data_IF_601825406414
#
_entry.id   IF_601825406414
#
_cell.length_a   1.000
_cell.length_b   1.000
_cell.length_c   1.000
_cell.angle_alpha   90.00
_cell.angle_beta   90.00
_cell.angle_gamma   90.00
#
_symmetry.space_group_name_H-M   'P 1'
#
loop_
_entity.id
_entity.type
_entity.pdbx_description
1 polymer ?
#
# COMPACT_ATOMS: atom_id res chain seq x y z
N UNK A 1 -22.10 22.14 46.86
CA UNK A 1 -23.29 21.03 46.70
C UNK A 1 -23.14 20.24 45.81
N UNK A 2 -21.87 19.42 45.83
CA UNK A 2 -22.31 18.30 47.20
C UNK A 2 -23.59 17.52 46.70
N UNK A 3 -23.80 16.79 45.87
CA UNK A 3 -24.28 15.26 45.41
C UNK A 3 -23.48 14.05 46.05
N UNK A 4 -23.38 13.35 47.00
CA UNK A 4 -22.62 12.40 47.31
C UNK A 4 -23.85 11.00 47.79
N UNK A 5 -23.28 9.98 47.20
CA UNK A 5 -23.94 8.56 47.82
C UNK A 5 -25.42 7.73 46.68
N UNK A 6 -25.21 6.45 46.72
CA UNK A 6 -24.21 5.52 46.98
C UNK A 6 -25.27 4.53 46.64
N UNK A 7 -24.98 3.16 46.29
CA UNK A 7 -25.38 1.91 46.33
C UNK A 7 -24.37 0.75 45.70
N UNK A 8 -24.41 -0.07 46.96
CA UNK A 8 -23.43 -1.25 46.78
C UNK A 8 -24.19 -2.54 46.36
N UNK A 9 -23.66 -3.55 45.31
CA UNK A 9 -24.05 -4.75 45.89
C UNK A 9 -22.70 -5.04 44.97
N UNK A 10 -21.62 -6.52 45.48
CA UNK A 10 -21.70 -7.84 45.66
C UNK A 10 -22.34 -8.78 45.10
N UNK A 11 -22.05 -10.18 44.40
CA UNK A 11 -20.65 -10.26 44.83
C UNK A 11 -20.71 -11.70 43.93
N UNK A 12 -19.65 -12.51 43.61
CA UNK A 12 -19.88 -13.42 43.40
C UNK A 12 -18.83 -13.77 41.62
N UNK A 13 -18.12 -14.49 41.33
CA UNK A 13 -17.65 -15.60 41.88
C UNK A 13 -16.08 -15.66 41.35
N UNK A 14 -14.81 -16.26 42.24
CA UNK A 14 -14.28 -16.73 41.75
C UNK A 14 -13.92 -18.02 41.43
N UNK A 15 -13.22 -18.85 40.05
CA UNK A 15 -12.90 -19.91 40.57
C UNK A 15 -11.45 -20.04 39.20
N UNK A 16 -10.35 -20.18 39.97
CA UNK A 16 -9.30 -20.75 39.51
C UNK A 16 -9.35 -21.82 39.08
N UNK A 17 -9.03 -22.04 37.57
CA UNK A 17 -8.82 -23.58 37.28
C UNK A 17 -7.05 -23.31 36.87
N UNK A 18 -6.28 -23.74 37.80
CA UNK A 18 -4.85 -24.25 37.45
C UNK A 18 -5.27 -25.50 37.16
N UNK A 19 -5.08 -26.20 36.19
CA UNK A 19 -4.54 -27.02 35.81
C UNK A 19 -3.16 -27.29 35.17
N UNK A 20 -2.29 -27.37 35.89
CA UNK A 20 -0.59 -28.08 35.69
C UNK A 20 -1.21 -29.79 35.81
N UNK A 21 -1.47 -30.22 34.57
CA UNK A 21 -1.26 -31.05 33.86
C UNK A 21 -0.45 -31.89 32.79
N UNK A 22 0.78 -32.02 33.61
CA UNK A 22 1.80 -32.73 32.74
C UNK A 22 1.44 -34.34 32.61
N UNK A 23 0.79 -33.99 31.05
CA UNK A 23 0.99 -35.14 30.13
C UNK A 23 0.93 -34.59 29.02
N UNK A 24 2.38 -34.84 28.69
CA UNK A 24 2.52 -35.37 26.95
C UNK A 24 1.34 -34.97 26.12
N UNK A 25 1.39 -33.62 25.24
CA UNK A 25 0.89 -33.25 23.97
C UNK A 25 2.14 -32.63 23.56
N UNK A 26 3.19 -33.43 23.03
CA UNK A 26 3.75 -32.95 21.22
C UNK A 26 2.72 -33.65 20.58
N UNK A 27 1.82 -32.31 20.11
CA UNK A 27 1.21 -32.20 18.51
C UNK A 27 0.21 -31.23 18.58
N UNK A 28 -0.09 -30.23 19.65
CA UNK A 28 -0.55 -29.20 19.18
C UNK A 28 -0.52 -27.92 18.66
N UNK A 29 0.77 -28.10 18.25
CA UNK A 29 1.03 -26.75 17.59
C UNK A 29 1.24 -26.61 15.91
N UNK A 30 0.87 -28.15 15.80
CA UNK A 30 0.65 -28.15 14.02
C UNK A 30 -0.58 -27.71 13.02
N UNK A 31 -1.70 -28.37 14.27
CA UNK A 31 -3.06 -28.62 13.67
C UNK A 31 -3.50 -26.93 13.66
N UNK A 32 -3.66 -25.90 14.89
CA UNK A 32 -3.66 -24.41 15.02
C UNK A 32 -3.33 -23.88 13.57
N UNK A 33 -1.90 -24.30 13.40
CA UNK A 33 -1.47 -23.65 12.24
C UNK A 33 -1.85 -24.18 10.90
N UNK A 34 -2.49 -25.72 10.54
CA UNK A 34 -2.85 -25.72 9.57
C UNK A 34 -4.65 -25.26 9.14
N UNK A 35 -5.22 -25.20 10.34
CA UNK A 35 -6.73 -24.44 10.93
C UNK A 35 -6.57 -23.41 10.03
N UNK A 36 -5.96 -22.30 10.72
CA UNK A 36 -5.97 -20.95 10.00
C UNK A 36 -5.57 -20.84 8.66
N UNK A 37 -4.37 -21.65 8.17
CA UNK A 37 -3.88 -21.45 6.60
C UNK A 37 -5.21 -21.81 5.36
N UNK A 38 -6.28 -22.72 6.51
CA UNK A 38 -7.48 -23.34 5.49
C UNK A 38 -8.42 -22.48 5.62
N UNK A 39 -8.40 -21.11 6.87
CA UNK A 39 -9.39 -20.35 6.88
C UNK A 39 -9.00 -19.50 6.11
N UNK A 40 -7.62 -19.20 5.93
CA UNK A 40 -6.80 -17.96 4.89
C UNK A 40 -7.18 -18.65 3.47
N UNK A 41 -6.45 -19.72 3.50
CA UNK A 41 -6.99 -19.82 1.93
C UNK A 41 -8.82 -20.06 1.84
N UNK A 42 -9.24 -20.13 2.81
CA UNK A 42 -10.66 -20.56 2.56
C UNK A 42 -11.08 -18.37 1.88
N UNK A 43 -10.39 -17.65 2.87
CA UNK A 43 -10.97 -16.05 2.57
C UNK A 43 -10.18 -15.57 1.77
N UNK A 44 -9.04 -16.24 1.07
CA UNK A 44 -8.67 -15.90 -0.17
C UNK A 44 -9.25 -16.33 -1.25
N UNK A 45 -10.08 -17.32 -1.52
CA UNK A 45 -11.25 -17.76 -2.65
C UNK A 45 -11.85 -16.23 -2.63
N UNK A 46 -12.56 -16.10 -1.83
CA UNK A 46 -13.65 -15.22 -1.59
C UNK A 46 -12.74 -13.69 -2.41
N UNK A 47 -11.92 -13.12 -1.93
CA UNK A 47 -11.18 -12.40 -2.66
C UNK A 47 -11.58 -12.48 -4.61
N UNK A 48 -12.10 -10.90 -4.66
CA UNK A 48 -12.70 -11.01 -6.27
C UNK A 48 -11.69 -9.69 -6.97
N UNK A 49 -11.29 -10.17 -8.11
CA UNK A 49 -10.73 -8.94 -8.86
C UNK A 49 -11.49 -9.00 -10.10
N UNK A 50 -11.33 -7.79 -9.90
CA UNK A 50 -12.28 -7.08 -11.65
C UNK A 50 -11.00 -5.86 -12.43
N UNK A 51 -11.33 -5.83 -13.69
CA UNK A 51 -10.56 -5.19 -14.89
C UNK A 51 -12.26 -4.61 -15.72
N UNK A 52 -12.10 -3.64 -15.40
CA UNK A 52 -13.32 -2.49 -15.60
C UNK A 52 -12.66 -1.66 -17.35
N UNK A 53 -12.85 -1.72 -18.48
CA UNK A 53 -12.25 -0.85 -19.51
C UNK A 53 -13.87 -0.41 -20.05
N UNK A 54 -14.61 -0.70 -20.59
CA UNK A 54 -16.04 -0.23 -20.62
C UNK A 54 -17.11 -0.37 -20.10
N UNK A 55 -18.03 1.09 -19.85
CA UNK A 55 -18.71 1.01 -18.81
C UNK A 55 -18.44 1.60 -17.55
N UNK A 56 -18.58 1.29 -16.10
CA UNK A 56 -18.40 1.68 -14.88
C UNK A 56 -18.89 1.05 -13.88
N UNK A 57 -18.45 1.18 -13.02
CA UNK A 57 -19.00 0.70 -11.66
C UNK A 57 -19.08 1.82 -10.53
N UNK A 58 -20.39 1.69 -9.99
CA UNK A 58 -20.99 2.83 -9.26
C UNK A 58 -20.59 4.14 -9.94
N UNK A 59 -20.16 5.20 -9.21
CA UNK A 59 -20.46 6.49 -9.39
C UNK A 59 -19.24 6.31 -10.80
N UNK A 60 -18.03 5.64 -10.39
CA UNK A 60 -17.58 5.63 -11.95
C UNK A 60 -17.78 4.86 -13.05
N UNK A 61 -17.70 5.82 -14.03
CA UNK A 61 -17.36 5.83 -15.70
C UNK A 61 -15.88 6.03 -16.43
N UNK A 62 -15.80 5.24 -17.29
CA UNK A 62 -14.96 4.78 -18.18
C UNK A 62 -14.74 6.12 -19.33
N UNK A 63 -14.04 7.25 -19.85
CA UNK A 63 -14.60 8.17 -20.59
C UNK A 63 -14.52 9.86 -19.46
N UNK A 64 -14.72 9.37 -18.56
CA UNK A 64 -15.06 10.22 -17.34
C UNK A 64 -13.56 11.39 -17.45
N UNK A 65 -13.69 12.99 -17.11
CA UNK A 65 -12.42 13.27 -16.70
C UNK A 65 -12.07 12.95 -15.42
N UNK A 66 -10.59 13.40 -15.03
CA UNK A 66 -10.15 13.44 -13.64
C UNK A 66 -11.14 13.93 -12.87
N UNK A 67 -11.27 15.64 -13.16
CA UNK A 67 -12.47 16.66 -12.21
C UNK A 67 -13.69 15.65 -12.19
N UNK A 68 -14.38 14.95 -12.38
CA UNK A 68 -15.46 14.48 -12.78
C UNK A 68 -15.43 13.02 -11.55
N UNK A 69 -14.13 12.07 -11.87
CA UNK A 69 -13.31 11.40 -11.04
C UNK A 69 -13.49 11.47 -9.48
N UNK A 70 -13.10 12.63 -9.09
CA UNK A 70 -12.65 13.37 -7.89
C UNK A 70 -13.93 13.36 -6.95
N UNK A 71 -14.66 13.32 -7.89
CA UNK A 71 -16.49 14.09 -7.32
C UNK A 71 -17.24 12.32 -7.44
N UNK A 72 -16.99 11.33 -8.32
CA UNK A 72 -17.49 10.19 -8.23
C UNK A 72 -16.90 9.64 -7.12
N UNK A 73 -15.72 9.68 -6.44
CA UNK A 73 -15.12 9.24 -5.69
C UNK A 73 -15.57 9.35 -4.16
N UNK A 74 -16.20 11.24 -4.07
CA UNK A 74 -16.65 11.99 -2.83
C UNK A 74 -17.89 10.81 -3.10
N UNK A 75 -18.54 10.72 -3.79
CA UNK A 75 -20.12 9.99 -3.90
C UNK A 75 -19.72 8.66 -3.28
N UNK A 76 -18.64 7.67 -3.66
CA UNK A 76 -18.47 6.24 -3.09
C UNK A 76 -17.96 6.36 -1.82
N UNK A 77 -17.80 7.75 -0.95
CA UNK A 77 -17.53 7.72 0.41
C UNK A 77 -15.70 7.25 0.60
N UNK A 78 -15.17 7.56 -0.43
CA UNK A 78 -13.76 7.22 -0.49
C UNK A 78 -13.09 8.59 0.13
N UNK A 79 -12.27 8.26 1.13
CA UNK A 79 -11.53 9.07 2.45
C UNK A 79 -10.55 9.66 1.27
N UNK A 80 -9.51 8.73 0.78
CA UNK A 80 -8.19 9.13 1.10
C UNK A 80 -8.10 8.21 -0.56
N UNK A 81 -6.86 8.83 -1.47
CA UNK A 81 -6.62 8.61 -2.77
C UNK A 81 -5.01 9.25 -3.11
N UNK A 82 -3.93 8.03 -3.67
CA UNK A 82 -2.98 8.63 -3.32
C UNK A 82 -2.07 8.31 -4.99
N UNK A 83 -1.60 9.62 -5.26
CA UNK A 83 -1.26 9.52 -7.12
C UNK A 83 -0.38 8.14 -7.32
N UNK A 84 0.02 7.78 -8.10
CA UNK A 84 0.67 6.19 -8.95
C UNK A 84 0.79 6.92 -10.52
N UNK A 85 1.65 5.72 -10.83
CA UNK A 85 1.66 5.23 -12.21
C UNK A 85 1.17 4.35 -12.66
N UNK A 86 0.74 4.26 -14.08
CA UNK A 86 -0.14 3.20 -14.75
C UNK A 86 0.69 2.15 -15.14
N UNK A 87 1.72 2.38 -15.27
CA UNK A 87 2.91 1.58 -15.54
C UNK A 87 4.46 1.20 -14.80
N UNK A 88 4.02 0.10 -13.47
CA UNK A 88 4.80 -0.15 -12.45
C UNK A 88 6.08 -0.73 -13.25
N UNK A 89 7.29 -0.47 -13.27
CA UNK A 89 8.58 -1.46 -14.09
C UNK A 89 8.87 -1.83 -12.88
N UNK A 90 8.88 -2.96 -12.81
CA UNK A 90 9.72 -4.08 -11.76
C UNK A 90 11.36 -4.33 -12.57
N UNK A 91 12.42 -4.04 -11.34
CA UNK A 91 13.37 -4.19 -12.25
C UNK A 91 14.06 -5.24 -11.12
N UNK A 92 14.15 -6.64 -11.35
CA UNK A 92 15.13 -7.66 -10.60
C UNK A 92 16.29 -8.07 -11.06
N UNK A 93 16.39 -7.47 -12.09
CA UNK A 93 17.54 -7.91 -12.98
C UNK A 93 18.84 -6.62 -12.81
N UNK A 94 19.91 -6.37 -12.56
CA UNK A 94 20.55 -5.29 -12.69
C UNK A 94 20.89 -4.61 -14.34
N UNK A 95 21.01 -5.28 -15.14
CA UNK A 95 21.00 -5.06 -16.54
C UNK A 95 19.84 -4.58 -17.16
N UNK A 96 18.71 -4.55 -16.28
CA UNK A 96 16.69 -3.82 -16.32
C UNK A 96 16.99 -2.87 -16.06
N UNK A 97 17.84 -2.10 -15.42
CA UNK A 97 18.12 -0.61 -14.42
C UNK A 97 17.91 0.61 -15.39
N UNK A 98 17.99 0.58 -16.83
CA UNK A 98 17.93 1.61 -17.54
C UNK A 98 16.02 1.86 -17.85
N UNK A 99 15.69 0.82 -17.81
CA UNK A 99 14.08 0.85 -17.63
C UNK A 99 13.25 2.00 -16.64
N UNK A 100 13.88 2.25 -15.78
CA UNK A 100 13.47 3.14 -14.77
C UNK A 100 14.54 4.21 -14.62
N UNK A 101 15.12 4.49 -15.39
CA UNK A 101 15.99 5.58 -15.92
C UNK A 101 15.42 7.02 -15.83
N UNK A 102 14.40 7.19 -16.43
CA UNK A 102 13.76 8.05 -16.44
C UNK A 102 12.68 8.99 -15.77
N UNK A 103 12.85 7.73 -14.66
CA UNK A 103 11.77 7.63 -13.36
C UNK A 103 11.79 9.20 -12.82
N UNK A 104 11.10 10.15 -12.35
CA UNK A 104 11.28 11.05 -11.16
C UNK A 104 11.49 9.97 -9.55
N UNK A 105 10.98 9.65 -9.40
CA UNK A 105 11.39 8.52 -8.37
C UNK A 105 11.19 7.11 -8.47
N UNK A 106 12.29 6.46 -7.84
CA UNK A 106 12.24 4.58 -7.64
C UNK A 106 11.82 4.53 -5.88
N UNK A 107 12.05 3.32 -6.27
CA UNK A 107 11.82 2.33 -4.47
C UNK A 107 13.00 1.04 -4.95
N UNK A 108 13.45 0.69 -4.18
CA UNK A 108 14.57 -0.63 -3.34
C UNK A 108 13.75 -1.25 -2.81
N UNK A 109 13.07 -2.08 -2.47
CA UNK A 109 12.58 -2.90 -2.13
C UNK A 109 13.16 -4.35 -2.05
N UNK A 110 12.92 -5.18 -0.44
CA UNK A 110 13.29 -6.30 -0.30
C UNK A 110 12.68 -6.63 1.18
N UNK A 111 13.61 -7.66 1.58
CA UNK A 111 13.09 -8.33 3.02
C UNK A 111 14.08 -7.12 3.57
N UNK A 112 13.46 -6.35 4.58
CA UNK A 112 13.75 -5.42 5.67
C UNK A 112 14.38 -3.88 5.27
N UNK A 113 14.00 -4.21 3.60
CA UNK A 113 14.69 -3.09 3.20
C UNK A 113 13.56 -2.36 2.11
N UNK A 114 13.09 -1.24 2.24
CA UNK A 114 12.58 0.25 1.70
C UNK A 114 12.70 1.18 1.69
N UNK A 115 14.16 1.56 0.37
CA UNK A 115 14.40 2.48 0.26
C UNK A 115 13.85 3.61 -1.00
N UNK A 116 13.33 4.60 -0.43
CA UNK A 116 12.56 5.40 -1.37
C UNK A 116 13.67 6.90 -2.00
N UNK A 117 13.96 6.65 -3.25
CA UNK A 117 14.19 8.30 -3.44
C UNK A 117 13.88 8.72 -4.87
N UNK A 118 14.22 10.14 -4.74
CA UNK A 118 13.79 10.96 -5.78
C UNK A 118 14.49 11.82 -6.17
N UNK A 119 14.62 12.34 -7.38
CA UNK A 119 15.53 12.64 -8.41
C UNK A 119 15.09 14.10 -9.12
N UNK A 120 16.05 15.16 -9.06
CA UNK A 120 15.54 16.71 -9.27
C UNK A 120 16.68 16.65 -11.09
N UNK A 121 16.14 15.64 -12.09
CA UNK A 121 16.77 15.27 -13.06
C UNK A 121 17.80 14.69 -12.75
N UNK A 122 19.19 14.73 -12.62
CA UNK A 122 20.33 14.10 -12.76
C UNK A 122 20.58 14.12 -11.22
N UNK A 123 20.18 15.52 -10.46
CA UNK A 123 20.83 14.93 -8.56
C UNK A 123 19.46 14.61 -8.16
N UNK A 124 20.40 13.75 -6.85
CA UNK A 124 19.30 13.19 -5.48
C UNK A 124 18.63 14.14 -4.82
N UNK A 125 17.45 15.02 -4.91
CA UNK A 125 16.88 15.53 -4.09
C UNK A 125 16.59 15.13 -2.82
N UNK A 126 15.95 13.85 -2.70
CA UNK A 126 15.90 12.95 -1.52
C UNK A 126 16.25 11.67 -1.48
N UNK A 127 16.63 10.96 -0.27
CA UNK A 127 16.35 9.81 0.40
C UNK A 127 15.64 9.34 1.78
N UNK A 128 14.78 8.84 1.29
CA UNK A 128 14.26 7.52 2.46
C UNK A 128 14.75 6.53 2.90
N UNK A 129 15.65 6.47 3.67
CA UNK A 129 16.06 5.13 4.13
C UNK A 129 15.50 4.38 5.28
N UNK A 130 15.58 3.38 5.69
CA UNK A 130 14.47 2.94 7.22
C UNK A 130 15.75 3.26 8.36
N UNK A 131 14.97 3.76 9.30
CA UNK A 131 16.05 4.22 10.33
C UNK A 131 16.51 3.09 11.03
N UNK A 132 18.11 3.35 11.56
CA UNK A 132 18.98 1.79 12.42
C UNK A 132 19.15 1.22 11.25
N UNK A 133 19.07 1.33 9.98
CA UNK A 133 19.72 0.15 9.13
C UNK A 133 21.24 0.90 8.48
N UNK A 134 21.87 -0.08 8.09
CA UNK A 134 23.58 0.62 7.30
C UNK A 134 23.15 1.08 5.86
N UNK A 135 21.97 1.28 5.36
CA UNK A 135 21.58 2.14 4.26
C UNK A 135 21.70 3.57 4.61
N UNK A 136 21.36 4.05 5.38
CA UNK A 136 22.04 5.47 5.64
C UNK A 136 22.99 6.05 5.20
N UNK A 137 24.28 5.39 5.67
CA UNK A 137 25.42 5.29 5.32
C UNK A 137 25.90 5.16 4.25
N UNK A 138 25.45 3.79 3.74
CA UNK A 138 25.51 3.57 2.20
C UNK A 138 24.65 4.66 0.96
N UNK A 139 23.77 4.84 1.48
CA UNK A 139 23.08 5.90 0.37
C UNK A 139 23.63 7.57 0.87
N UNK A 140 23.92 7.95 1.86
CA UNK A 140 24.69 9.31 2.42
C UNK A 140 25.16 9.85 1.39
N UNK A 141 26.67 9.27 0.88
CA UNK A 141 27.54 9.87 -0.41
C UNK A 141 26.52 10.16 -1.23
N UNK A 142 25.47 9.75 -1.70
CA UNK A 142 25.67 9.37 -3.06
C UNK A 142 24.36 10.65 -3.30
N UNK A 143 24.94 11.57 -4.54
CA UNK A 143 24.70 12.49 -4.79
C UNK A 143 23.87 12.74 -6.16
N UNK A 144 24.13 11.83 -6.70
CA UNK A 144 23.28 11.83 -8.45
C UNK A 144 22.49 10.54 -8.63
N UNK A 145 21.85 10.52 -9.75
CA UNK A 145 21.23 9.23 -10.45
C UNK A 145 22.21 8.46 -11.09
N UNK A 146 23.61 8.62 -11.74
CA UNK A 146 24.56 7.56 -11.74
C UNK A 146 25.11 6.69 -10.50
N UNK A 147 25.28 7.43 -9.65
CA UNK A 147 25.96 6.86 -8.06
C UNK A 147 25.12 6.12 -7.50
N UNK A 148 23.39 6.47 -7.90
CA UNK A 148 21.95 5.78 -7.42
C UNK A 148 22.20 4.29 -8.30
N UNK A 149 22.02 4.47 -9.45
CA UNK A 149 22.00 3.32 -10.59
C UNK A 149 23.11 2.35 -10.31
N UNK A 150 24.58 2.89 -9.51
CA UNK A 150 25.40 1.91 -9.50
C UNK A 150 25.20 0.93 -8.14
N UNK A 151 24.63 2.09 -6.80
CA UNK A 151 24.44 1.32 -5.94
C UNK A 151 23.28 -0.23 -5.75
N UNK A 152 21.96 0.26 -6.66
CA UNK A 152 21.25 -0.58 -7.28
C UNK A 152 21.61 -1.98 -7.63
N UNK A 153 22.52 -1.52 -8.66
CA UNK A 153 23.08 -2.51 -9.58
C UNK A 153 23.80 -3.20 -8.91
N UNK A 154 24.18 -2.91 -7.68
CA UNK A 154 25.54 -3.63 -7.17
C UNK A 154 24.47 -4.54 -6.36
N UNK A 155 22.95 -4.23 -5.52
CA UNK A 155 22.38 -4.62 -4.24
C UNK A 155 21.58 -5.68 -5.36
N UNK A 156 21.40 -5.68 -6.95
CA UNK A 156 20.23 -6.54 -7.31
C UNK A 156 21.15 -7.77 -7.49
N UNK A 157 22.44 -7.49 -8.05
CA UNK A 157 23.60 -8.50 -8.50
C UNK A 157 23.53 -9.44 -7.06
N UNK A 158 23.92 -8.87 -5.42
CA UNK A 158 24.03 -9.56 -4.33
C UNK A 158 23.25 -9.64 -3.49
N UNK A 159 21.65 -9.59 -4.05
CA UNK A 159 20.72 -10.09 -3.81
C UNK A 159 19.19 -10.71 -4.49
N UNK A 160 19.07 -11.67 -4.95
CA UNK A 160 17.61 -12.11 -5.81
C UNK A 160 16.47 -11.39 -5.14
N UNK A 161 16.17 -11.75 -4.20
CA UNK A 161 15.17 -10.91 -3.30
C UNK A 161 14.79 -9.64 -3.31
N UNK A 162 15.79 -8.91 -3.97
CA UNK A 162 15.49 -7.41 -4.21
C UNK A 162 15.15 -6.93 -5.47
N UNK A 163 14.31 -5.69 -5.26
CA UNK A 163 13.83 -5.28 -6.58
C UNK A 163 13.58 -3.61 -6.63
N UNK A 164 13.65 -3.30 -7.63
CA UNK A 164 13.39 -1.55 -8.15
C UNK A 164 12.59 -1.45 -8.65
N UNK A 165 11.54 -0.57 -8.46
CA UNK A 165 10.57 -0.05 -8.86
C UNK A 165 10.43 1.34 -9.70
N UNK A 166 9.90 2.13 -9.95
CA UNK A 166 9.28 3.05 -10.60
C UNK A 166 7.91 3.41 -9.64
N UNK A 167 8.00 5.13 -9.06
CA UNK A 167 7.10 5.21 -8.55
C UNK A 167 6.48 6.59 -8.75
N UNK A 168 5.26 7.26 -8.24
CA UNK A 168 5.20 8.50 -8.30
C UNK A 168 5.77 9.21 -7.36
N UNK A 169 6.76 10.14 -7.12
CA UNK A 169 7.18 11.23 -6.55
C UNK A 169 7.08 11.25 -5.49
N UNK A 170 5.91 11.89 -5.15
CA UNK A 170 4.66 12.37 -3.85
C UNK A 170 3.49 10.96 -4.16
N UNK A 171 3.33 10.33 -3.19
CA UNK A 171 2.46 9.38 -2.85
C UNK A 171 1.63 9.91 -1.93
N UNK A 172 1.95 10.73 -1.34
CA UNK A 172 1.32 10.91 0.44
C UNK A 172 -0.52 10.84 -0.18
N UNK A 173 -0.55 10.48 0.71
CA UNK A 173 -2.44 10.36 0.79
C UNK A 173 -3.16 11.17 0.72
N UNK A 174 -3.80 11.83 -0.37
CA UNK A 174 -5.04 12.71 -0.26
C UNK A 174 -5.72 12.83 -0.37
N UNK A 175 -6.43 13.41 1.33
CA UNK A 175 -7.52 13.50 1.63
C UNK A 175 -8.87 14.18 0.65
N UNK A 176 -9.45 13.69 0.44
CA UNK A 176 -11.22 13.84 -0.87
C UNK A 176 -11.03 15.08 -0.67
N UNK A 177 -11.65 15.36 0.72
CA UNK A 177 -12.31 16.10 1.34
C UNK A 177 -11.61 17.50 1.96
N UNK A 178 -10.56 17.49 1.86
CA UNK A 178 -9.46 18.65 2.40
C UNK A 178 -8.64 18.76 1.23
N UNK A 179 -8.67 18.69 0.20
CA UNK A 179 -7.63 18.61 -1.57
C UNK A 179 -7.25 19.94 -1.40
N UNK A 180 -6.35 20.23 -1.65
CA UNK A 180 -5.37 21.71 -2.00
C UNK A 180 -5.61 21.61 -3.42
N UNK A 181 -5.05 22.68 -3.69
CA UNK A 181 -4.62 23.37 -5.15
C UNK A 181 -3.30 22.18 -5.14
N UNK A 182 -2.70 22.22 -4.43
CA UNK A 182 -1.12 21.36 -4.99
C UNK A 182 -1.61 20.19 -4.65
N UNK A 183 -2.51 19.49 -4.10
CA UNK A 183 -2.76 18.01 -4.50
C UNK A 183 -3.83 17.68 -5.93
N UNK A 184 -4.25 18.78 -6.03
CA UNK A 184 -5.13 18.63 -7.57
C UNK A 184 -3.84 18.73 -8.74
N UNK A 185 -3.17 19.22 -8.37
CA UNK A 185 -1.74 19.47 -9.78
C UNK A 185 -1.34 17.98 -9.57
N UNK A 186 -1.08 17.64 -8.40
CA UNK A 186 -0.54 16.23 -8.05
C UNK A 186 -1.52 14.90 -9.27
N UNK A 187 -2.52 14.95 -8.14
CA UNK A 187 -3.43 13.92 -9.41
C UNK A 187 -3.54 13.99 -10.63
N UNK A 188 -3.78 15.66 -11.18
CA UNK A 188 -3.64 16.13 -12.92
C UNK A 188 -2.25 15.12 -13.36
N UNK A 189 -1.08 15.52 -12.89
CA UNK A 189 0.29 15.07 -13.55
C UNK A 189 0.11 13.65 -13.23
N UNK A 190 -0.21 12.52 -12.28
CA UNK A 190 -0.36 11.58 -12.51
C UNK A 190 -1.16 10.46 -13.35
N UNK A 191 -0.71 9.82 -13.83
CA UNK A 191 -1.55 8.93 -14.78
C UNK A 191 -2.63 7.59 -14.48
N UNK A 192 -1.93 7.19 -12.80
CA UNK A 192 -2.61 6.28 -12.04
C UNK A 192 -3.31 6.89 -10.37
N UNK A 193 -4.53 6.34 -9.86
CA UNK A 193 -4.68 6.64 -8.98
C UNK A 193 -4.81 5.41 -8.02
N UNK A 194 -4.73 5.33 -7.04
CA UNK A 194 -4.63 4.36 -6.04
C UNK A 194 -5.46 4.44 -4.85
N UNK A 195 -6.38 3.62 -4.35
CA UNK A 195 -7.18 4.01 -3.15
C UNK A 195 -8.07 2.60 -2.30
N UNK A 196 -8.31 2.40 -1.47
CA UNK A 196 -8.64 1.67 -0.34
C UNK A 196 -10.05 2.24 0.35
N UNK A 197 -11.34 1.60 -0.03
CA UNK A 197 -12.53 1.97 0.86
C UNK A 197 -13.33 0.75 1.33
N UNK A 198 -13.48 0.59 2.56
CA UNK A 198 -14.34 0.11 3.29
C UNK A 198 -15.89 0.07 3.12
N UNK A 199 -16.78 -0.66 3.34
CA UNK A 199 -18.23 -0.75 2.95
C UNK A 199 -18.81 -1.69 3.69
N UNK A 200 -20.14 -1.75 3.80
CA UNK A 200 -21.09 -2.87 4.43
C UNK A 200 -20.98 -4.39 3.75
N UNK A 201 -19.84 -3.78 2.55
CA UNK A 201 -19.94 -4.77 1.41
C UNK A 201 -18.44 -5.97 1.46
N UNK A 202 -17.56 -4.97 2.39
CA UNK A 202 -16.08 -5.50 2.71
C UNK A 202 -15.33 -4.42 2.10
N UNK A 203 -13.75 -5.20 2.45
CA UNK A 203 -12.73 -4.14 1.75
C UNK A 203 -12.65 -4.04 0.46
N UNK A 204 -12.35 -2.73 -0.13
CA UNK A 204 -12.59 -2.76 -1.42
C UNK A 204 -10.71 -1.87 -1.86
N UNK A 205 -10.15 -2.47 -2.46
CA UNK A 205 -8.90 -1.76 -3.10
C UNK A 205 -8.65 -1.45 -4.70
N UNK A 206 -8.79 -0.07 -4.80
CA UNK A 206 -8.52 0.29 -6.51
C UNK A 206 -7.77 0.99 -6.60
N UNK A 207 -7.61 0.67 -8.48
CA UNK A 207 -5.98 1.45 -9.35
C UNK A 207 -7.23 1.87 -10.87
N UNK A 208 -7.04 3.03 -10.48
CA UNK A 208 -7.38 3.58 -11.42
C UNK A 208 -6.60 4.13 -12.75
N UNK A 209 -6.65 4.30 -13.81
CA UNK A 209 -5.65 4.27 -14.73
C UNK A 209 -6.41 5.87 -15.98
N UNK A 210 -5.83 6.24 -16.19
CA UNK A 210 -6.08 7.88 -16.62
C UNK A 210 -5.21 7.61 -18.09
N UNK A 211 -5.53 8.08 -19.60
CA UNK A 211 -4.99 8.58 -20.36
C UNK A 211 -5.62 9.83 -21.08
N UNK A 212 -4.76 11.22 -21.19
CA UNK A 212 -4.74 11.94 -21.71
C UNK A 212 -6.06 12.75 -20.20
N UNK A 213 -6.17 12.86 -19.33
CA UNK A 213 -6.99 13.64 -18.34
C UNK A 213 -8.68 12.40 -18.49
N UNK A 214 -8.26 10.98 -19.15
CA UNK A 214 -9.65 10.68 -19.14
C UNK A 214 -9.57 9.18 -18.37
N UNK A 215 -9.91 8.77 -17.83
CA UNK A 215 -10.67 7.32 -17.35
C UNK A 215 -10.36 6.01 -18.07
N UNK A 216 -9.55 5.35 -18.44
CA UNK A 216 -9.39 4.26 -19.06
C UNK A 216 -10.15 3.15 -18.63
N UNK A 217 -9.27 2.93 -17.28
CA UNK A 217 -9.32 1.96 -16.86
C UNK A 217 -9.53 1.92 -15.26
N UNK A 218 -10.50 0.74 -14.65
CA UNK A 218 -10.71 0.51 -13.43
C UNK A 218 -10.46 -0.85 -13.06
N UNK A 219 -9.18 -1.41 -12.20
CA UNK A 219 -8.88 -2.53 -11.85
C UNK A 219 -9.60 -2.16 -9.89
N UNK A 220 -9.63 -3.15 -9.55
CA UNK A 220 -10.67 -3.35 -8.60
C UNK A 220 -10.16 -4.80 -7.88
N UNK A 221 -9.91 -5.03 -6.45
CA UNK A 221 -9.58 -5.82 -5.30
C UNK A 221 -10.97 -6.33 -4.34
N UNK A 222 -12.02 -6.82 -4.44
CA UNK A 222 -12.84 -6.98 -3.12
C UNK A 222 -12.09 -8.16 -2.20
N UNK A 223 -12.38 -7.59 -1.18
CA UNK A 223 -12.57 -9.08 0.34
C UNK A 223 -13.61 -8.79 1.05
N UNK A 224 -14.75 -9.88 0.89
CA UNK A 224 -15.85 -9.80 2.22
C UNK A 224 -15.64 -9.45 3.13
N UNK A 225 -14.10 -9.72 3.79
CA UNK A 225 -13.96 -9.48 5.30
C UNK A 225 -12.59 -8.63 4.93
N UNK A 226 -12.84 -7.68 6.16
CA UNK A 226 -11.66 -6.72 6.58
C UNK A 226 -10.29 -8.04 6.88
N UNK A 227 -9.23 -7.80 5.92
CA UNK A 227 -8.16 -8.62 6.69
C UNK A 227 -7.79 -7.75 7.68
N UNK A 228 -6.87 -8.77 8.23
CA UNK A 228 -6.15 -8.32 9.83
C UNK A 228 -4.82 -7.72 9.95
#
# INVERSE_FOLDING_TARGET
MMNRYMNYMLAGLVLSLAIIGACRGENQSNEMDTEMREELLGLERLITDKTITEGGFEALKIGQKKSVTVSALLDMGVIVVSPNVKNVITVTNPSDLEKVRGSESITLDGPRVALRIKFAGDAVEYINAPPHTDWEEKVKPIKTKEGVFKLLGDVLRSDPKMYVRNLATDTHQIRLSEMTDDDRQLLEKYDAWGMNRDNDAGYWHFHLEFDNDVLTKINMKHSPVELP
#
